data_IF_090388088298
#
_entry.id   IF_090388088298
#
_cell.length_a   1.000
_cell.length_b   1.000
_cell.length_c   1.000
_cell.angle_alpha   90.00
_cell.angle_beta   90.00
_cell.angle_gamma   90.00
#
_symmetry.space_group_name_H-M   'P 1'
#
loop_
_entity.id
_entity.type
_entity.pdbx_description
1 polymer ?
#
# COMPACT_ATOMS: atom_id res chain seq x y z
N UNK A 1 -10.80 15.56 -2.28
CA UNK A 1 -9.31 15.00 -3.39
C UNK A 1 -8.20 14.70 -2.47
N UNK A 2 -7.88 15.55 -2.12
CA UNK A 2 -6.28 15.45 -1.30
C UNK A 2 -6.32 14.61 -0.08
N UNK A 3 -7.43 13.98 0.20
CA UNK A 3 -7.87 13.04 1.53
C UNK A 3 -7.18 11.45 1.15
N UNK A 4 -7.18 11.19 -0.14
CA UNK A 4 -7.26 9.98 -0.48
C UNK A 4 -5.75 9.86 -0.23
N UNK A 5 -4.82 11.06 -1.01
CA UNK A 5 -3.52 11.09 -0.87
C UNK A 5 -2.98 10.85 0.90
N UNK A 6 -3.80 11.10 2.11
CA UNK A 6 -3.25 11.12 3.33
C UNK A 6 -3.78 9.83 3.81
N UNK A 7 -4.74 9.99 3.33
CA UNK A 7 -5.47 8.22 3.96
C UNK A 7 -4.70 6.62 3.66
N UNK A 8 -4.70 6.60 2.25
CA UNK A 8 -3.99 5.53 1.80
C UNK A 8 -2.63 4.85 2.65
N UNK A 9 -2.12 6.28 2.22
CA UNK A 9 -0.54 5.89 2.94
C UNK A 9 -0.57 5.58 4.85
N UNK A 10 -1.13 6.14 5.24
CA UNK A 10 -1.14 6.03 6.25
C UNK A 10 -1.86 4.74 6.91
N UNK A 11 -3.20 4.14 6.11
CA UNK A 11 -3.86 2.64 6.47
C UNK A 11 -2.44 1.77 6.05
N UNK A 12 -1.72 1.70 4.71
CA UNK A 12 -0.97 0.87 4.51
C UNK A 12 0.35 0.49 5.40
N UNK A 13 0.66 1.75 6.44
CA UNK A 13 1.73 1.75 7.15
C UNK A 13 0.91 1.10 8.35
N UNK A 14 -0.59 1.63 9.01
CA UNK A 14 -0.69 0.81 10.43
C UNK A 14 -1.10 -1.04 9.76
N UNK A 15 -1.62 -1.25 8.66
CA UNK A 15 -2.19 -2.50 8.17
C UNK A 15 -0.71 -3.58 8.16
N UNK A 16 0.22 -2.92 7.28
CA UNK A 16 1.49 -3.98 6.48
C UNK A 16 2.95 -3.64 7.39
N UNK A 17 3.16 -2.25 7.49
CA UNK A 17 4.47 -2.14 8.32
C UNK A 17 4.25 -1.69 9.49
N UNK A 18 3.85 -2.53 10.51
CA UNK A 18 3.56 -2.72 11.76
C UNK A 18 3.28 -1.04 12.64
N UNK A 19 2.62 -0.71 12.01
CA UNK A 19 2.05 0.78 12.55
C UNK A 19 3.23 1.76 13.16
N UNK A 20 2.44 2.50 13.61
CA UNK A 20 3.42 3.72 14.00
C UNK A 20 3.39 3.68 16.03
N UNK A 21 4.66 3.85 15.67
CA UNK A 21 4.79 3.59 17.68
C UNK A 21 5.91 4.93 17.51
N UNK A 22 4.64 5.88 19.02
CA UNK A 22 5.62 7.13 19.22
C UNK A 22 6.25 7.34 20.16
N UNK A 23 6.93 6.10 20.48
CA UNK A 23 8.02 5.70 21.51
C UNK A 23 10.02 6.23 20.71
N UNK A 24 10.29 7.44 21.74
CA UNK A 24 11.57 7.50 21.55
C UNK A 24 11.74 7.75 19.69
N UNK A 25 12.92 6.88 19.58
CA UNK A 25 13.78 7.12 18.24
C UNK A 25 12.64 6.35 17.31
N UNK A 26 11.41 5.43 17.59
CA UNK A 26 10.41 5.35 16.30
C UNK A 26 9.86 6.04 16.42
N UNK A 27 9.05 7.50 16.98
CA UNK A 27 8.45 8.52 16.10
C UNK A 27 9.36 9.02 15.06
N UNK A 28 10.66 8.93 14.75
CA UNK A 28 11.42 9.73 13.58
C UNK A 28 11.06 8.44 12.68
N UNK A 29 11.67 6.98 12.55
CA UNK A 29 10.94 6.20 12.04
C UNK A 29 9.53 6.01 11.41
N UNK A 30 8.53 6.15 12.15
CA UNK A 30 7.28 6.23 12.03
C UNK A 30 6.90 7.38 11.06
N UNK A 31 7.73 8.97 10.89
CA UNK A 31 7.33 10.00 10.25
C UNK A 31 8.14 9.37 8.83
N UNK A 32 9.79 9.39 9.11
CA UNK A 32 9.74 8.47 8.13
C UNK A 32 9.51 7.21 6.46
N UNK A 33 8.77 6.82 6.86
CA UNK A 33 7.84 5.46 6.49
C UNK A 33 7.06 6.36 5.63
N UNK A 34 6.08 7.33 6.37
CA UNK A 34 5.00 8.39 6.13
C UNK A 34 5.65 9.49 4.70
N UNK A 35 6.91 9.57 5.29
CA UNK A 35 7.08 10.59 3.72
C UNK A 35 7.85 9.89 2.63
N UNK A 36 8.19 8.50 3.04
CA UNK A 36 8.70 8.07 2.18
C UNK A 36 7.43 7.28 1.12
N UNK A 37 6.54 6.58 1.69
CA UNK A 37 5.30 6.43 1.34
C UNK A 37 4.59 7.62 0.17
N UNK A 38 4.22 8.72 1.10
CA UNK A 38 3.93 9.68 -0.01
C UNK A 38 4.64 10.16 -0.82
N UNK A 39 5.94 9.64 -0.71
CA UNK A 39 6.91 10.28 -1.93
C UNK A 39 6.89 9.63 -3.13
N UNK A 40 6.76 7.95 -2.72
CA UNK A 40 6.67 7.25 -3.70
C UNK A 40 5.86 7.10 -4.11
N UNK A 41 4.37 7.37 -4.10
CA UNK A 41 2.91 7.58 -4.22
C UNK A 41 2.82 8.61 -5.72
N UNK A 42 3.62 10.03 -4.72
CA UNK A 42 3.36 11.02 -6.13
C UNK A 42 4.43 10.25 -7.06
N UNK A 43 5.68 9.65 -7.19
CA UNK A 43 6.61 9.78 -8.31
C UNK A 43 5.84 8.86 -8.96
N UNK A 44 5.10 7.52 -8.61
CA UNK A 44 4.55 6.40 -9.35
C UNK A 44 3.12 7.39 -9.97
N UNK A 45 2.36 8.28 -9.54
CA UNK A 45 1.42 9.35 -10.02
C UNK A 45 2.07 10.04 -11.18
N UNK A 46 3.17 10.15 -10.92
CA UNK A 46 3.81 11.23 -12.04
C UNK A 46 4.49 10.59 -12.99
N UNK A 47 4.92 9.78 -13.30
CA UNK A 47 5.50 8.67 -13.62
C UNK A 47 4.65 7.51 -15.04
N UNK A 48 3.66 7.08 -14.29
CA UNK A 48 3.06 5.88 -14.74
C UNK A 48 2.01 6.64 -16.03
N UNK A 49 1.98 6.02 -16.87
CA UNK A 49 0.84 6.23 -18.37
C UNK A 49 -0.62 5.95 -18.14
N UNK A 50 -1.76 6.77 -18.24
CA UNK A 50 -3.08 6.62 -17.72
C UNK A 50 -3.78 5.33 -18.39
N UNK A 51 -3.26 4.23 -17.37
CA UNK A 51 -4.34 2.80 -17.66
C UNK A 51 -5.53 2.89 -17.69
N UNK A 52 -5.80 2.13 -19.04
CA UNK A 52 -7.70 1.79 -19.52
C UNK A 52 -8.36 1.34 -18.13
N UNK A 53 -9.74 1.78 -18.04
CA UNK A 53 -10.56 1.54 -16.82
C UNK A 53 -10.31 -0.50 -17.41
N UNK A 54 -10.90 -0.62 -18.30
CA UNK A 54 -10.75 -2.16 -18.30
C UNK A 54 -9.87 -2.85 -18.53
N UNK A 55 -8.51 -2.53 -18.63
CA UNK A 55 -7.40 -2.82 -18.08
C UNK A 55 -6.93 -3.21 -17.04
N UNK A 56 -7.49 -1.81 -16.36
CA UNK A 56 -6.95 -1.85 -14.98
C UNK A 56 -8.03 -3.40 -13.53
N UNK A 57 -9.43 -3.29 -13.89
CA UNK A 57 -10.42 -3.75 -13.95
C UNK A 57 -9.98 -5.58 -14.04
N UNK A 58 -9.55 -5.44 -15.77
CA UNK A 58 -8.63 -7.14 -15.65
C UNK A 58 -7.98 -7.65 -14.73
N UNK A 59 -6.79 -6.85 -14.24
CA UNK A 59 -5.28 -6.77 -13.93
C UNK A 59 -5.71 -7.35 -12.49
N UNK A 60 -6.65 -6.20 -11.87
CA UNK A 60 -7.16 -6.81 -10.41
C UNK A 60 -8.40 -8.09 -10.50
N UNK A 61 -9.30 -8.00 -10.98
CA UNK A 61 -9.85 -9.27 -11.10
C UNK A 61 -8.81 -10.45 -11.42
N UNK A 62 -8.29 -10.87 -12.53
CA UNK A 62 -7.56 -11.53 -12.97
C UNK A 62 -6.20 -12.23 -11.71
N UNK A 63 -5.18 -12.13 -12.39
CA UNK A 63 -4.02 -12.36 -12.16
C UNK A 63 -4.07 -11.84 -10.36
N UNK A 64 -4.17 -10.47 -9.88
CA UNK A 64 -4.01 -10.19 -8.62
C UNK A 64 -4.92 -10.77 -7.16
N UNK A 65 -6.10 -11.16 -8.32
CA UNK A 65 -7.33 -11.87 -6.96
C UNK A 65 -6.68 -13.45 -6.90
N UNK A 66 -6.13 -14.22 -8.13
CA UNK A 66 -6.11 -15.28 -7.82
C UNK A 66 -4.38 -15.49 -6.82
N UNK A 67 -3.61 -14.21 -6.75
CA UNK A 67 -2.69 -13.91 -6.08
C UNK A 67 -3.06 -14.01 -4.48
N UNK A 68 -3.80 -13.35 -4.21
CA UNK A 68 -4.20 -12.68 -2.83
C UNK A 68 -4.78 -14.00 -2.42
N UNK A 69 -5.84 -14.89 -3.20
CA UNK A 69 -6.61 -16.01 -2.74
C UNK A 69 -5.02 -16.84 -2.23
N UNK A 70 -4.30 -17.52 -3.17
CA UNK A 70 -3.25 -18.00 -2.69
C UNK A 70 -2.33 -17.54 -1.35
N UNK A 71 -1.98 -16.09 -1.72
CA UNK A 71 -1.48 -15.68 0.12
C UNK A 71 -2.31 -15.84 1.24
N UNK A 72 -3.64 -15.66 0.91
CA UNK A 72 -4.60 -16.21 2.23
C UNK A 72 -4.45 -17.69 2.49
N UNK A 73 -4.26 -18.86 1.51
CA UNK A 73 -4.58 -20.11 2.04
C UNK A 73 -3.07 -20.14 2.03
N UNK A 74 -1.88 -19.85 1.85
CA UNK A 74 -0.50 -20.22 2.38
C UNK A 74 -0.78 -19.75 3.99
N UNK A 75 -1.29 -18.16 4.18
CA UNK A 75 -1.61 -17.98 5.64
C UNK A 75 -2.04 -18.95 6.64
N UNK A 76 -2.98 -19.31 6.06
CA UNK A 76 -4.03 -20.58 7.10
C UNK A 76 -3.47 -21.99 6.75
N UNK A 77 -2.38 -21.75 6.04
CA UNK A 77 -2.14 -23.53 5.93
C UNK A 77 -0.51 -22.93 6.99
N UNK A 78 -0.12 -22.20 6.72
CA UNK A 78 1.31 -21.86 8.06
C UNK A 78 1.19 -20.99 9.00
N UNK A 79 0.09 -21.58 9.48
CA UNK A 79 -0.07 -20.96 11.38
C UNK A 79 0.89 -22.39 11.89
#
# INVERSE_FOLDING_TARGET
KNMLMFTVPFFLIIVFIGGLRFDGIHLLYGGLKYIGLVALMTVIRNTNPRVRIDQAVKFFWGPMTIIAIIAIILALLGR
#
